data_IF_962176660915
#
_entry.id   IF_962176660915
#
_cell.length_a   1.000
_cell.length_b   1.000
_cell.length_c   1.000
_cell.angle_alpha   90.00
_cell.angle_beta   90.00
_cell.angle_gamma   90.00
#
_symmetry.space_group_name_H-M   'P 1'
#
loop_
_entity.id
_entity.type
_entity.pdbx_description
1 polymer ?
#
# COMPACT_ATOMS: atom_id res chain seq x y z
N UNK A 1 14.41 17.10 -74.16
CA UNK A 1 13.56 16.89 -73.14
C UNK A 1 14.06 16.34 -72.08
N UNK A 2 14.42 16.99 -70.92
CA UNK A 2 15.04 16.27 -69.38
C UNK A 2 14.34 15.98 -68.44
N UNK A 3 13.76 15.17 -68.02
CA UNK A 3 12.92 14.45 -67.17
C UNK A 3 13.83 14.80 -65.76
N UNK A 4 14.10 15.47 -64.73
CA UNK A 4 14.59 15.92 -63.88
C UNK A 4 13.33 14.68 -62.83
N UNK A 5 13.61 13.52 -61.90
CA UNK A 5 12.58 12.86 -61.16
C UNK A 5 13.21 13.09 -59.86
N UNK A 6 12.49 14.24 -59.29
CA UNK A 6 12.97 14.18 -57.58
C UNK A 6 12.32 12.83 -57.12
N UNK A 7 13.30 12.63 -56.72
CA UNK A 7 13.02 11.59 -55.30
C UNK A 7 12.52 12.09 -54.22
N UNK A 8 10.98 11.95 -53.43
CA UNK A 8 10.91 12.76 -52.06
C UNK A 8 11.81 11.64 -51.05
N UNK A 9 12.72 11.78 -50.22
CA UNK A 9 12.69 10.54 -49.18
C UNK A 9 11.94 11.34 -47.88
N UNK A 10 10.64 10.70 -47.66
CA UNK A 10 10.02 10.66 -46.33
C UNK A 10 10.64 10.22 -45.31
N UNK A 11 11.03 10.99 -44.37
CA UNK A 11 11.65 10.83 -43.03
C UNK A 11 10.65 10.40 -42.29
N UNK A 12 10.32 8.95 -41.93
CA UNK A 12 9.79 8.86 -40.83
C UNK A 12 10.12 8.66 -39.47
N UNK A 13 10.01 10.13 -38.78
CA UNK A 13 10.42 9.55 -37.10
C UNK A 13 9.25 9.26 -36.60
N UNK A 14 9.97 7.93 -36.33
CA UNK A 14 9.28 7.18 -35.36
C UNK A 14 9.73 7.95 -34.17
N UNK A 15 8.70 8.62 -33.44
CA UNK A 15 8.46 9.23 -31.77
C UNK A 15 8.44 7.75 -31.38
N UNK A 16 9.45 7.41 -30.64
CA UNK A 16 9.92 6.00 -29.30
C UNK A 16 8.97 7.05 -28.41
N UNK A 17 7.58 7.25 -27.99
CA UNK A 17 6.73 6.92 -26.92
C UNK A 17 7.63 6.58 -25.69
N UNK A 18 8.42 6.37 -24.51
CA UNK A 18 8.45 5.87 -23.55
C UNK A 18 7.64 5.39 -22.97
N UNK A 19 6.84 3.67 -22.64
CA UNK A 19 6.05 3.80 -21.83
C UNK A 19 6.34 3.94 -20.84
N UNK A 20 6.07 4.66 -19.80
CA UNK A 20 6.21 5.05 -18.64
C UNK A 20 5.35 3.84 -17.81
N UNK A 21 5.41 2.53 -17.29
CA UNK A 21 4.89 1.57 -16.65
C UNK A 21 3.67 2.58 -15.39
N UNK A 22 2.94 1.97 -16.21
CA UNK A 22 1.43 2.30 -15.36
C UNK A 22 1.96 2.22 -13.25
N UNK A 23 0.90 3.06 -12.76
CA UNK A 23 1.12 3.04 -11.47
C UNK A 23 0.40 1.94 -10.54
N UNK A 24 0.60 1.19 -10.05
CA UNK A 24 -0.12 0.14 -9.22
C UNK A 24 -1.26 0.44 -8.84
N UNK A 25 -2.46 0.67 -8.90
CA UNK A 25 -4.01 0.32 -8.81
C UNK A 25 -4.95 -0.35 -8.35
N UNK A 26 -5.79 -0.30 -7.02
CA UNK A 26 -6.28 -1.54 -6.57
C UNK A 26 -6.75 -2.10 -7.99
N UNK A 27 -6.84 -3.68 -8.14
CA UNK A 27 -7.89 -4.57 -8.83
C UNK A 27 -7.44 -5.75 -8.82
N UNK A 28 -8.87 -6.84 -8.18
CA UNK A 28 -9.33 -7.80 -8.07
C UNK A 28 -10.70 -8.00 -8.65
N UNK A 29 -11.10 -9.70 -8.53
CA UNK A 29 -12.22 -9.60 -8.68
C UNK A 29 -13.48 -9.90 -8.07
N UNK A 30 -12.74 -10.00 -6.86
CA UNK A 30 -14.02 -9.33 -5.24
C UNK A 30 -13.27 -9.24 -4.34
N UNK A 31 -13.66 -8.21 -3.41
CA UNK A 31 -13.57 -7.89 -1.94
C UNK A 31 -14.82 -9.00 -0.63
N UNK A 32 -13.93 -9.16 0.27
CA UNK A 32 -14.58 -9.97 0.77
C UNK A 32 -13.51 -11.09 1.87
N UNK A 33 -13.97 -11.68 2.23
CA UNK A 33 -13.43 -12.80 3.31
C UNK A 33 -13.25 -13.95 2.55
N UNK A 34 -11.83 -13.88 2.67
CA UNK A 34 -10.81 -15.49 2.21
C UNK A 34 -10.79 -16.43 2.77
N UNK A 35 -11.93 -17.57 3.12
CA UNK A 35 -12.13 -18.62 3.46
C UNK A 35 -10.29 -19.66 3.54
N UNK A 36 -10.36 -19.60 4.74
CA UNK A 36 -9.01 -20.93 4.74
C UNK A 36 -7.26 -19.60 4.67
N UNK A 37 -7.67 -18.37 4.86
CA UNK A 37 -6.85 -17.64 4.68
C UNK A 37 -6.41 -17.27 5.89
N UNK A 38 -4.92 -17.67 6.63
CA UNK A 38 -4.86 -17.32 7.77
C UNK A 38 -3.34 -16.19 7.73
N UNK A 39 -3.11 -15.88 6.64
CA UNK A 39 -1.78 -15.01 6.38
C UNK A 39 -0.57 -15.06 7.27
N UNK A 40 -0.45 -16.35 7.90
CA UNK A 40 0.64 -16.97 8.86
C UNK A 40 0.66 -16.69 9.80
N UNK A 41 -0.77 -16.42 10.72
CA UNK A 41 -0.68 -16.03 12.21
C UNK A 41 -2.46 -16.32 12.54
N UNK A 42 -2.26 -16.19 13.66
CA UNK A 42 -3.29 -16.59 14.08
C UNK A 42 -4.48 -15.43 15.01
N UNK A 43 -5.44 -15.08 14.23
CA UNK A 43 -6.31 -14.23 14.51
C UNK A 43 -5.57 -12.48 14.00
N UNK A 44 -5.15 -12.70 12.65
CA UNK A 44 -5.33 -11.68 11.39
C UNK A 44 -6.42 -12.02 11.22
N UNK A 45 -7.59 -10.86 10.42
CA UNK A 45 -8.70 -10.77 9.64
C UNK A 45 -8.34 -11.48 8.49
N UNK A 46 -9.45 -12.17 7.96
CA UNK A 46 -10.08 -12.43 6.55
C UNK A 46 -10.68 -12.28 6.09
N UNK A 47 -11.48 -11.09 6.37
CA UNK A 47 -12.78 -10.68 5.69
C UNK A 47 -12.62 -9.26 4.92
N UNK A 48 -11.36 -8.61 5.10
CA UNK A 48 -10.88 -8.06 4.03
C UNK A 48 -10.24 -7.95 3.08
N UNK A 49 -10.28 -8.83 1.73
CA UNK A 49 -9.44 -9.23 1.13
C UNK A 49 -9.58 -8.64 -0.31
N UNK A 50 -8.80 -8.37 -1.11
CA UNK A 50 -8.67 -8.00 -2.54
C UNK A 50 -8.35 -9.79 -2.79
N UNK A 51 -9.48 -9.93 -3.93
CA UNK A 51 -8.93 -11.58 -4.46
C UNK A 51 -9.22 -11.73 -5.93
N UNK A 52 -7.90 -12.49 -6.30
CA UNK A 52 -8.64 -12.78 -7.75
C UNK A 52 -8.45 -14.08 -8.15
N UNK A 53 -9.46 -14.96 -8.87
CA UNK A 53 -9.10 -15.96 -9.22
C UNK A 53 -9.05 -16.55 -10.62
N UNK A 54 -8.08 -17.32 -11.27
CA UNK A 54 -7.86 -17.55 -12.82
C UNK A 54 -7.75 -19.07 -12.98
N UNK A 55 -7.30 -19.73 -14.04
CA UNK A 55 -7.64 -21.39 -14.45
C UNK A 55 -6.32 -21.42 -14.45
N UNK A 56 -6.41 -23.01 -13.81
CA UNK A 56 -5.10 -23.89 -14.23
C UNK A 56 -5.33 -24.79 -14.98
N UNK A 57 -4.28 -25.89 -14.78
CA UNK A 57 -4.36 -27.34 -15.01
C UNK A 57 -5.12 -28.14 -14.96
N UNK A 58 -5.00 -27.58 -13.17
CA UNK A 58 -5.88 -28.76 -12.59
C UNK A 58 -6.73 -27.74 -11.64
N UNK A 59 -7.08 -27.25 -12.30
CA UNK A 59 -8.50 -26.32 -11.35
C UNK A 59 -7.94 -24.44 -11.68
N UNK A 60 -7.81 -24.20 -10.08
CA UNK A 60 -8.21 -22.48 -10.38
C UNK A 60 -6.69 -21.86 -9.65
N UNK A 61 -5.97 -20.88 -9.40
CA UNK A 61 -5.08 -19.96 -8.82
C UNK A 61 -5.82 -18.92 -8.06
N UNK A 62 -5.52 -19.26 -7.10
CA UNK A 62 -6.09 -17.90 -5.95
C UNK A 62 -5.03 -17.40 -5.61
N UNK A 63 -4.89 -15.87 -5.99
CA UNK A 63 -4.47 -15.05 -4.86
C UNK A 63 -5.12 -13.56 -4.07
N UNK A 64 -4.93 -13.62 -3.12
CA UNK A 64 -5.21 -12.33 -2.34
C UNK A 64 -4.42 -11.49 -1.83
N UNK A 65 -4.41 -10.07 -1.41
CA UNK A 65 -3.86 -9.27 -0.67
C UNK A 65 -5.19 -8.33 -0.05
N UNK A 66 -4.02 -8.30 1.51
CA UNK A 66 -4.94 -7.47 2.52
C UNK A 66 -4.37 -6.49 3.37
N UNK A 67 -4.30 -5.60 4.19
CA UNK A 67 -3.44 -4.98 5.15
C UNK A 67 -4.34 -4.90 6.38
N UNK A 68 -3.73 -4.94 7.31
CA UNK A 68 -4.21 -5.27 8.85
C UNK A 68 -2.78 -4.53 9.85
N UNK A 69 -3.65 -4.36 11.08
CA UNK A 69 -2.68 -3.64 12.04
C UNK A 69 -1.49 -4.78 12.61
N UNK A 70 -0.64 -4.21 12.77
CA UNK A 70 0.60 -4.87 13.44
C UNK A 70 0.48 -4.70 15.18
N UNK A 71 0.47 -6.47 15.79
CA UNK A 71 -0.10 -6.20 17.07
C UNK A 71 -1.17 -5.16 17.82
N UNK A 72 -0.46 -4.48 18.45
CA UNK A 72 -1.48 -3.31 19.65
C UNK A 72 -1.65 -2.21 18.92
N UNK A 73 -1.13 -1.94 17.49
CA UNK A 73 -1.25 -1.01 16.83
C UNK A 73 -2.66 -0.62 16.68
N UNK A 74 -3.22 0.83 15.87
CA UNK A 74 -4.52 1.38 15.77
C UNK A 74 -4.61 -0.10 14.56
N UNK A 75 -6.10 -0.08 14.41
CA UNK A 75 -6.74 -1.07 13.31
C UNK A 75 -6.84 -0.19 12.62
N UNK A 76 -6.89 -1.52 11.38
CA UNK A 76 -7.17 -0.37 9.85
C UNK A 76 -8.60 -0.15 9.43
N UNK A 77 -8.73 1.00 8.62
CA UNK A 77 -10.35 0.87 8.29
C UNK A 77 -9.88 0.45 6.22
N UNK A 78 -11.03 0.60 6.00
CA UNK A 78 -10.96 0.30 4.36
C UNK A 78 -12.38 0.75 3.53
N UNK A 79 -11.93 1.05 2.51
CA UNK A 79 -13.06 1.25 1.42
C UNK A 79 -14.10 0.24 1.14
N UNK A 80 -13.42 -0.80 1.06
CA UNK A 80 -14.51 -2.21 0.58
C UNK A 80 -13.97 -2.16 -0.67
N UNK A 81 -13.32 -1.50 -1.34
CA UNK A 81 -12.56 -1.01 -3.18
C UNK A 81 -10.77 -1.47 -3.06
N UNK A 82 -10.48 -2.04 -2.24
CA UNK A 82 -9.06 -2.53 -1.65
C UNK A 82 -8.13 -0.81 -1.66
N UNK A 83 -8.52 -0.12 -0.84
CA UNK A 83 -7.69 1.20 -0.04
C UNK A 83 -7.92 0.87 1.36
N UNK A 84 -6.71 0.31 2.26
CA UNK A 84 -6.45 -0.01 3.60
C UNK A 84 -5.94 1.55 3.87
N UNK A 85 -6.82 2.08 5.06
CA UNK A 85 -6.21 3.47 5.83
C UNK A 85 -5.55 3.12 7.11
N UNK A 86 -4.39 3.50 7.00
CA UNK A 86 -3.25 2.92 8.26
C UNK A 86 -3.08 4.27 8.72
N UNK A 87 -2.29 4.15 9.91
CA UNK A 87 -1.54 5.37 10.70
C UNK A 87 -0.40 5.48 10.80
N UNK A 88 0.27 6.51 10.24
CA UNK A 88 1.90 6.53 10.63
C UNK A 88 2.45 6.37 11.98
N UNK A 89 3.77 5.76 11.53
CA UNK A 89 4.26 5.11 13.19
C UNK A 89 5.34 4.19 13.49
N UNK A 90 6.03 4.07 14.06
CA UNK A 90 7.16 2.94 14.43
C UNK A 90 6.53 1.82 15.12
N UNK A 91 6.31 0.74 15.31
CA UNK A 91 5.98 -0.07 15.89
C UNK A 91 7.11 -0.24 16.94
N UNK A 92 6.56 -0.66 18.41
CA UNK A 92 7.16 -1.08 19.54
C UNK A 92 7.86 -2.52 19.64
N UNK A 93 7.43 -3.60 18.74
CA UNK A 93 7.77 -4.64 18.08
C UNK A 93 8.04 -5.18 17.21
N UNK A 94 9.68 -3.81 16.70
CA UNK A 94 10.17 -4.03 15.17
C UNK A 94 11.28 -4.76 16.29
N UNK A 95 12.27 -5.67 15.35
CA UNK A 95 13.35 -6.85 15.93
C UNK A 95 14.46 -5.63 16.52
N UNK A 96 14.80 -4.56 15.46
CA UNK A 96 15.94 -3.82 15.82
C UNK A 96 15.39 -2.36 15.93
N UNK A 97 16.20 -1.42 17.28
CA UNK A 97 15.55 0.22 16.74
C UNK A 97 16.14 0.68 15.85
N UNK A 98 17.19 -0.34 14.77
CA UNK A 98 17.63 0.43 13.61
C UNK A 98 16.66 0.24 12.13
N UNK A 99 15.66 -0.76 12.64
CA UNK A 99 15.13 -1.80 11.18
C UNK A 99 13.60 -1.38 11.86
N UNK A 100 12.83 -0.10 11.75
CA UNK A 100 11.73 0.27 12.56
C UNK A 100 10.79 0.02 11.44
N UNK A 101 9.34 -0.97 11.82
CA UNK A 101 8.45 -1.65 11.37
C UNK A 101 7.51 -0.58 12.14
N UNK A 102 6.67 0.11 10.83
CA UNK A 102 5.82 0.27 10.49
C UNK A 102 4.30 -0.22 11.52
N UNK A 103 3.02 0.48 12.24
CA UNK A 103 2.00 0.13 13.13
C UNK A 103 0.94 -1.27 11.95
N UNK A 104 1.70 -1.08 10.62
CA UNK A 104 0.55 -2.05 9.61
C UNK A 104 1.21 -3.19 9.32
N UNK A 105 0.74 -4.49 8.88
CA UNK A 105 1.28 -4.83 8.13
C UNK A 105 0.85 -5.01 6.53
N UNK A 106 1.24 -5.68 5.62
CA UNK A 106 0.57 -6.30 4.19
C UNK A 106 0.75 -7.75 4.68
N UNK A 107 -0.92 -8.24 3.79
CA UNK A 107 -0.67 -9.87 4.17
C UNK A 107 -1.12 -10.47 2.75
N UNK A 108 -0.45 -11.98 2.82
CA UNK A 108 -0.91 -12.45 0.95
C UNK A 108 -1.20 -13.41 1.20
N UNK A 109 -2.13 -14.24 0.65
CA UNK A 109 -2.40 -15.66 -0.24
C UNK A 109 -2.07 -16.09 -1.56
N UNK A 110 -1.73 -17.16 -1.74
CA UNK A 110 -1.51 -17.45 -2.81
C UNK A 110 -1.66 -19.35 -2.84
N UNK A 111 -2.18 -19.40 -3.94
CA UNK A 111 -2.68 -21.09 -3.88
C UNK A 111 -3.34 -21.17 -5.54
N UNK A 112 -2.97 -22.61 -5.89
CA UNK A 112 -2.93 -23.02 -7.38
C UNK A 112 -2.17 -23.16 -8.63
N UNK A 113 -1.53 -21.89 -8.43
CA UNK A 113 -0.35 -22.05 -9.55
C UNK A 113 1.41 -21.98 -8.71
N UNK A 114 2.09 -22.19 -10.01
CA UNK A 114 3.41 -22.60 -10.03
C UNK A 114 4.00 -21.86 -9.59
N UNK A 115 3.67 -20.57 -9.68
CA UNK A 115 5.08 -19.40 -9.45
C UNK A 115 4.14 -18.57 -9.11
N UNK A 116 4.76 -17.42 -8.03
CA UNK A 116 4.23 -16.19 -7.43
C UNK A 116 5.03 -15.16 -7.41
N UNK A 117 4.37 -13.55 -8.00
CA UNK A 117 5.65 -12.88 -7.48
C UNK A 117 4.90 -11.72 -6.41
N UNK A 118 5.47 -11.35 -5.30
CA UNK A 118 4.45 -10.02 -5.34
C UNK A 118 5.54 -8.82 -4.88
N UNK A 119 5.17 -7.66 -5.50
CA UNK A 119 5.17 -6.03 -5.69
C UNK A 119 5.03 -5.53 -4.74
N UNK A 120 6.04 -4.45 -4.24
CA UNK A 120 5.43 -3.71 -3.12
C UNK A 120 6.04 -2.39 -3.57
N UNK A 121 5.77 -1.75 -2.63
CA UNK A 121 6.55 0.17 -2.83
C UNK A 121 7.18 0.34 -1.29
N UNK A 122 8.00 1.20 -1.87
CA UNK A 122 8.75 1.89 -0.67
C UNK A 122 8.60 3.57 -0.51
N UNK A 123 8.21 3.93 -1.97
CA UNK A 123 7.83 5.20 -2.00
C UNK A 123 6.86 6.03 -1.17
N UNK A 124 6.49 6.72 -0.74
CA UNK A 124 5.30 7.02 -0.12
C UNK A 124 4.62 8.15 -0.98
N UNK A 125 5.03 8.60 -2.44
CA UNK A 125 4.57 9.43 -3.23
C UNK A 125 3.32 8.61 -4.21
N UNK A 126 2.09 9.64 -3.89
CA UNK A 126 1.25 8.70 -4.95
C UNK A 126 1.55 9.04 -6.37
N UNK A 127 0.96 7.45 -7.20
CA UNK A 127 0.68 7.08 -8.57
C UNK A 127 2.57 7.68 -9.15
N UNK A 128 3.12 6.72 -8.37
CA UNK A 128 4.51 6.50 -8.73
C UNK A 128 4.66 5.59 -9.41
N UNK A 129 5.93 4.73 -10.33
CA UNK A 129 5.90 4.20 -11.45
C UNK A 129 6.15 2.89 -10.71
N UNK A 130 5.37 1.81 -11.19
CA UNK A 130 5.58 0.03 -10.96
C UNK A 130 6.93 -0.49 -11.15
N UNK A 131 7.57 0.51 -12.43
CA UNK A 131 9.27 -0.08 -12.17
C UNK A 131 10.40 0.30 -11.74
N UNK A 132 10.00 0.69 -10.65
CA UNK A 132 10.80 1.37 -9.23
C UNK A 132 10.17 0.70 -7.74
N UNK A 133 9.30 0.02 -7.88
CA UNK A 133 8.71 -0.89 -7.28
C UNK A 133 9.89 -2.05 -7.19
N UNK A 134 10.03 -2.67 -5.47
CA UNK A 134 10.63 -3.83 -5.70
C UNK A 134 9.68 -5.03 -5.55
N UNK A 135 9.81 -5.98 -5.74
CA UNK A 135 9.60 -7.47 -6.17
C UNK A 135 10.55 -8.44 -5.43
N UNK A 136 9.41 -9.61 -4.95
CA UNK A 136 9.81 -11.09 -4.59
C UNK A 136 9.13 -11.89 -5.11
N UNK A 137 9.78 -13.20 -5.47
CA UNK A 137 9.22 -14.67 -5.48
C UNK A 137 8.80 -14.89 -3.86
N UNK A 138 7.32 -15.81 -4.26
CA UNK A 138 6.57 -16.14 -2.70
C UNK A 138 7.78 -17.74 -2.75
N UNK A 139 7.88 -17.95 -1.65
CA UNK A 139 8.52 -19.13 -0.99
C UNK A 139 7.68 -19.99 0.15
N UNK A 140 6.36 -18.90 0.65
CA UNK A 140 5.33 -19.72 1.33
C UNK A 140 4.00 -18.98 0.45
N UNK A 141 3.22 -20.23 0.83
CA UNK A 141 1.39 -19.48 0.19
C UNK A 141 0.92 -18.89 0.62
N UNK A 142 1.42 -18.29 2.12
CA UNK A 142 0.25 -16.74 2.64
C UNK A 142 1.79 -16.61 3.48
N UNK A 143 1.28 -15.23 4.05
CA UNK A 143 2.25 -14.16 5.10
C UNK A 143 1.82 -13.66 5.83
N UNK A 144 1.68 -12.43 6.34
CA UNK A 144 1.94 -10.86 7.11
C UNK A 144 3.22 -10.97 7.06
N UNK A 145 3.53 -9.70 6.16
CA UNK A 145 4.51 -8.96 6.27
C UNK A 145 4.61 -7.35 6.62
N UNK A 146 6.24 -6.81 6.72
CA UNK A 146 6.08 -5.06 7.32
C UNK A 146 6.89 -4.81 6.45
N UNK A 147 6.89 -3.77 5.84
CA UNK A 147 7.83 -3.19 4.96
C UNK A 147 9.08 -2.94 5.54
N UNK A 148 9.34 -2.45 7.07
CA UNK A 148 10.65 -2.59 7.39
C UNK A 148 11.56 -3.92 7.95
N UNK A 149 11.04 -4.97 6.98
CA UNK A 149 11.77 -6.16 6.83
C UNK A 149 13.33 -6.37 6.22
N UNK A 150 14.21 -6.22 6.74
CA UNK A 150 15.32 -6.17 5.91
C UNK A 150 15.86 -6.80 4.38
N UNK A 151 14.64 -8.03 4.89
CA UNK A 151 15.14 -8.48 3.16
C UNK A 151 14.15 -8.02 2.07
N UNK A 152 12.95 -6.75 2.41
CA UNK A 152 12.63 -6.13 0.95
C UNK A 152 13.36 -5.33 0.83
N UNK A 153 14.57 -4.82 1.48
CA UNK A 153 15.88 -3.94 1.04
C UNK A 153 16.78 -5.18 0.61
N UNK A 154 16.75 -5.70 -0.03
CA UNK A 154 17.85 -6.99 -0.98
C UNK A 154 17.94 -6.96 -1.89
N UNK A 155 18.82 -7.18 -2.89
CA UNK A 155 18.83 -7.40 -4.41
C UNK A 155 19.44 -9.02 -4.14
N UNK A 156 18.56 -9.75 -4.71
CA UNK A 156 19.08 -11.50 -4.93
C UNK A 156 18.48 -11.96 -6.06
N UNK A 157 18.95 -11.65 -7.52
CA UNK A 157 18.63 -11.90 -8.98
C UNK A 157 18.16 -13.09 -8.78
N UNK A 158 16.83 -12.67 -9.45
CA UNK A 158 15.67 -13.81 -9.75
C UNK A 158 14.64 -13.98 -8.66
N UNK A 159 15.12 -13.81 -7.44
CA UNK A 159 14.40 -13.97 -6.74
C UNK A 159 13.66 -12.56 -5.74
N UNK A 160 14.56 -11.58 -5.32
CA UNK A 160 14.30 -10.69 -5.25
C UNK A 160 14.94 -9.26 -5.87
N UNK A 161 14.39 -8.63 -5.82
CA UNK A 161 14.64 -6.85 -6.24
C UNK A 161 14.59 -5.89 -5.75
N UNK A 162 15.47 -5.07 -4.70
CA UNK A 162 14.89 -4.11 -3.78
C UNK A 162 14.48 -2.92 -4.84
N UNK A 163 13.32 -2.04 -3.99
CA UNK A 163 12.75 -0.78 -4.85
C UNK A 163 13.92 -0.21 -5.11
N UNK A 164 13.30 0.98 -6.08
CA UNK A 164 15.01 2.19 -6.36
C UNK A 164 14.70 3.31 -5.10
N UNK A 165 13.62 3.02 -4.54
CA UNK A 165 13.38 4.32 -3.06
C UNK A 165 14.02 3.33 -1.92
N UNK A 166 15.49 4.14 -1.55
CA UNK A 166 16.71 3.98 -0.47
C UNK A 166 16.13 2.63 1.05
N UNK A 167 15.36 3.30 1.10
CA UNK A 167 14.72 2.60 2.48
C UNK A 167 12.86 2.88 3.08
N UNK A 168 12.19 1.69 3.78
CA UNK A 168 11.42 2.30 4.37
C UNK A 168 11.00 3.49 5.47
N UNK A 169 10.27 4.48 5.49
CA UNK A 169 10.53 5.10 6.67
C UNK A 169 9.00 5.35 7.25
N UNK A 170 8.78 3.95 8.07
CA UNK A 170 7.43 4.13 8.98
C UNK A 170 6.59 5.55 9.49
N UNK A 171 7.52 6.35 9.49
CA UNK A 171 6.49 7.48 9.69
C UNK A 171 6.04 8.51 8.47
N UNK A 172 6.58 7.81 7.45
CA UNK A 172 6.68 8.56 6.02
C UNK A 172 4.84 8.85 5.92
N UNK A 173 4.14 9.50 5.62
CA UNK A 173 2.76 9.58 5.51
C UNK A 173 2.46 9.75 4.09
N UNK A 174 1.54 8.72 3.14
CA UNK A 174 1.64 9.00 2.01
C UNK A 174 0.86 7.69 1.05
N UNK A 175 0.85 7.30 -0.11
CA UNK A 175 0.45 6.29 -0.63
C UNK A 175 1.51 4.56 -1.02
N UNK A 176 1.57 3.54 -0.46
CA UNK A 176 1.94 2.01 -0.70
C UNK A 176 1.32 1.64 -1.64
N UNK A 177 1.53 0.84 -2.52
CA UNK A 177 0.70 0.09 -3.21
C UNK A 177 1.79 -1.43 -3.13
N UNK A 178 0.91 -2.78 -3.35
CA UNK A 178 1.01 -3.91 -3.55
C UNK A 178 0.18 -4.74 -4.71
N UNK A 179 1.20 -5.75 -5.52
CA UNK A 179 0.22 -6.50 -6.42
C UNK A 179 1.13 -7.66 -6.12
N UNK A 180 0.14 -8.66 -5.83
CA UNK A 180 0.49 -9.83 -6.03
C UNK A 180 -0.22 -10.77 -7.72
N UNK A 181 0.95 -11.49 -8.49
CA UNK A 181 0.37 -12.16 -9.25
C UNK A 181 0.94 -13.49 -9.35
N UNK A 182 0.14 -14.32 -9.36
CA UNK A 182 0.24 -15.90 -10.21
C UNK A 182 0.25 -15.90 -11.74
N UNK A 183 1.60 -16.80 -11.69
CA UNK A 183 1.81 -17.31 -13.44
C UNK A 183 1.48 -18.25 -13.67
N UNK A 184 0.78 -18.67 -14.49
CA UNK A 184 -0.58 -19.60 -14.85
C UNK A 184 -0.39 -20.19 -16.51
N UNK A 185 0.05 -20.99 -16.81
CA UNK A 185 -0.10 -21.45 -18.81
C UNK A 185 -1.14 -20.80 -19.28
N UNK A 186 -2.53 -20.56 -18.69
CA UNK A 186 -3.36 -19.62 -19.05
C UNK A 186 -3.45 -18.34 -19.08
N UNK A 187 -2.44 -17.32 -18.59
CA UNK A 187 -2.47 -15.58 -18.53
C UNK A 187 -1.96 -15.94 -16.69
N UNK A 188 -1.82 -14.72 -16.41
CA UNK A 188 -1.52 -13.89 -15.42
C UNK A 188 -3.01 -13.60 -14.39
N UNK A 189 -2.75 -14.15 -13.23
CA UNK A 189 -3.67 -14.03 -11.80
C UNK A 189 -3.50 -12.98 -11.41
N UNK A 190 -3.56 -11.53 -11.55
CA UNK A 190 -2.87 -10.41 -10.34
C UNK A 190 -3.93 -10.20 -9.12
N UNK A 191 -4.13 -9.74 -8.30
CA UNK A 191 -5.07 -8.55 -7.40
C UNK A 191 -3.66 -8.03 -6.87
N UNK A 192 -4.42 -6.76 -6.60
CA UNK A 192 -3.73 -5.52 -6.32
C UNK A 192 -4.55 -4.11 -5.27
N UNK A 193 -3.54 -4.01 -4.29
CA UNK A 193 -4.05 -2.98 -2.96
C UNK A 193 -3.48 -1.76 -2.80
N UNK A 194 -3.75 -0.75 -2.27
CA UNK A 194 -3.19 0.22 -1.93
C UNK A 194 -3.45 0.19 -0.52
N UNK A 195 -2.15 0.73 0.48
CA UNK A 195 -2.45 1.67 1.92
C UNK A 195 -2.08 2.76 1.69
N UNK A 196 -3.12 3.73 2.16
CA UNK A 196 -3.19 5.27 2.64
C UNK A 196 -2.49 5.15 3.59
N UNK A 197 -1.49 5.74 3.91
CA UNK A 197 -1.02 6.04 5.71
C UNK A 197 -1.10 8.05 5.87
N UNK A 198 -1.61 7.96 6.66
CA UNK A 198 -1.95 9.23 7.37
C UNK A 198 -1.37 9.63 8.98
N UNK A 199 -1.12 11.19 9.21
CA UNK A 199 -0.87 10.97 10.92
C UNK A 199 -1.98 10.51 11.93
N UNK A 200 -1.75 10.30 12.55
CA UNK A 200 -2.39 9.66 13.91
C UNK A 200 -3.82 11.33 14.11
N UNK A 201 -4.84 11.20 13.59
CA UNK A 201 -5.78 12.28 14.27
C UNK A 201 -5.31 12.82 15.78
N UNK A 202 -5.28 14.08 15.60
CA UNK A 202 -4.22 14.91 16.60
C UNK A 202 -5.69 14.72 17.44
N UNK A 203 -5.04 14.50 19.06
CA UNK A 203 -6.12 14.72 19.70
C UNK A 203 -6.09 16.15 20.37
N UNK A 204 -5.52 17.51 19.61
CA UNK A 204 -5.99 18.45 19.84
C UNK A 204 -7.41 18.59 20.13
N UNK A 205 -8.29 18.39 20.94
CA UNK A 205 -9.45 18.49 21.35
C UNK A 205 -9.49 20.63 21.56
N UNK A 206 -10.48 21.02 20.53
CA UNK A 206 -10.32 22.42 20.84
C UNK A 206 -11.24 22.81 22.03
N UNK A 207 -10.15 23.01 22.62
CA UNK A 207 -10.21 23.47 24.41
C UNK A 207 -11.79 24.14 24.11
N UNK A 208 -12.62 23.25 25.44
CA UNK A 208 -14.03 23.30 25.33
C UNK A 208 -14.17 24.66 25.29
N UNK A 209 -15.18 25.18 24.58
CA UNK A 209 -15.58 26.51 24.36
C UNK A 209 -16.14 26.87 25.64
N UNK A 210 -16.36 26.06 26.55
CA UNK A 210 -16.10 26.47 28.00
C UNK A 210 -15.39 27.26 28.67
N UNK A 211 -13.94 27.00 27.85
CA UNK A 211 -13.40 28.14 28.59
C UNK A 211 -13.08 29.47 28.12
N UNK A 212 -13.69 29.39 26.85
CA UNK A 212 -13.65 30.74 26.16
C UNK A 212 -14.90 31.17 27.30
N UNK A 213 -16.45 30.69 27.51
CA UNK A 213 -17.53 31.32 28.41
C UNK A 213 -17.22 31.19 29.58
N UNK A 214 -16.45 30.78 29.95
CA UNK A 214 -15.77 30.89 31.56
C UNK A 214 -14.99 32.34 31.31
N UNK A 215 -14.26 32.87 30.89
CA UNK A 215 -13.50 33.95 30.71
C UNK A 215 -14.80 34.91 30.32
N UNK A 216 -15.31 34.96 29.40
CA UNK A 216 -16.65 35.66 29.09
C UNK A 216 -17.59 36.29 30.36
N UNK A 217 -17.55 34.77 30.91
CA UNK A 217 -18.45 35.19 32.91
C UNK A 217 -17.40 35.49 33.43
N UNK A 218 -16.59 35.32 33.92
CA UNK A 218 -15.40 36.21 34.55
C UNK A 218 -15.03 38.12 34.14
N UNK A 219 -15.03 38.18 32.74
CA UNK A 219 -15.17 39.29 32.38
C UNK A 219 -16.66 39.90 33.20
N UNK A 220 -17.59 39.41 32.57
CA UNK A 220 -18.65 39.97 33.20
C UNK A 220 -19.05 40.20 34.63
N UNK A 221 -18.74 39.15 35.16
CA UNK A 221 -18.83 39.44 36.80
C UNK A 221 -17.69 41.12 37.10
N UNK A 222 -16.53 41.20 36.85
CA UNK A 222 -16.01 42.11 37.03
C UNK A 222 -16.16 43.34 36.61
N UNK A 223 -17.28 43.69 35.69
CA UNK A 223 -17.86 44.61 34.94
C UNK A 223 -19.51 45.13 35.75
N UNK A 224 -19.59 44.00 36.37
CA UNK A 224 -20.99 43.97 37.32
C UNK A 224 -20.94 44.94 38.24
N UNK A 225 -19.35 44.41 39.04
CA UNK A 225 -19.11 44.76 40.37
C UNK A 225 -18.71 46.29 40.29
N UNK A 226 -18.39 46.79 39.03
CA UNK A 226 -17.91 48.16 38.99
C UNK A 226 -18.71 49.05 38.68
N UNK A 227 -20.44 48.54 38.49
CA UNK A 227 -21.35 49.56 38.55
C UNK A 227 -22.01 49.58 39.48
N UNK A 228 -21.73 48.97 40.61
CA UNK A 228 -21.98 48.75 41.85
C UNK A 228 -21.42 49.92 42.93
N UNK A 229 -20.81 50.74 42.56
CA UNK A 229 -19.39 51.59 43.16
C UNK A 229 -19.30 52.94 42.59
#
# INVERSE_FOLDING_TARGET
MNFRSLFSVAVLTTSAASAWAAPITPTFDYFGTLAGATFGGSGIPNEAVAISDGPTLFGKATVGLTAHQRYDAPALTNDGNGTFYAQAGASSHAPSPNDPYALWNFGFYASGAAAYRLTYDFDPAADNDKSEHGWFTLVSSQNSLNLGMDFLDSNFPLVISEPDFDWFDPMAIGEYTFELTAYTLFGNVSTAIKVVVADAPSNDVPEPASLALAGIALIGLAASRRRKA
#
